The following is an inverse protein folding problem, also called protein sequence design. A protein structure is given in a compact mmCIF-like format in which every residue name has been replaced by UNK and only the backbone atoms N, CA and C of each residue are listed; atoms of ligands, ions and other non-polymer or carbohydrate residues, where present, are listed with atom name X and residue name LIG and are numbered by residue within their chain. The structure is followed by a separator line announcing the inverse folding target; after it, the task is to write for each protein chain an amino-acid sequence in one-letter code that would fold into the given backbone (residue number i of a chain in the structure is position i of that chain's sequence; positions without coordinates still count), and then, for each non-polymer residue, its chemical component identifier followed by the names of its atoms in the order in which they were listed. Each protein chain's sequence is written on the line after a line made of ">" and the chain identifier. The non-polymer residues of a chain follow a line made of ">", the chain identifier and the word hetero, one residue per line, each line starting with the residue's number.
data_IF_987271698683
#
_entry.id   IF_987271698683
#
_cell.length_a   1.000
_cell.length_b   1.000
_cell.length_c   1.000
_cell.angle_alpha   90.00
_cell.angle_beta   90.00
_cell.angle_gamma   90.00
#
_symmetry.space_group_name_H-M   'P 1'
#
loop_
_entity.id
_entity.type
_entity.pdbx_description
1 polymer ?
#
# COMPACT_ATOMS: atom_id res chain seq x y z
N UNK A 1 -0.04 3.14 -31.38
CA UNK A 1 -0.71 2.34 -30.28
C UNK A 1 0.29 1.36 -29.08
N UNK A 2 1.55 1.38 -29.80
CA UNK A 2 2.43 0.17 -29.68
C UNK A 2 2.89 0.92 -28.00
N UNK A 3 3.46 2.40 -28.44
CA UNK A 3 4.25 3.27 -27.34
C UNK A 3 3.27 3.07 -25.53
N UNK A 4 1.82 3.55 -25.83
CA UNK A 4 1.25 3.94 -25.10
C UNK A 4 0.84 2.42 -23.78
N UNK A 5 0.70 1.03 -25.06
CA UNK A 5 0.51 -0.05 -23.81
C UNK A 5 1.77 -0.27 -23.13
N UNK A 6 3.04 0.62 -23.75
CA UNK A 6 4.46 -0.15 -23.40
C UNK A 6 4.45 0.91 -22.10
N UNK A 7 4.32 2.29 -22.24
CA UNK A 7 3.64 3.22 -20.62
C UNK A 7 2.70 2.82 -19.70
N UNK A 8 1.74 1.85 -20.18
CA UNK A 8 0.81 1.54 -19.12
C UNK A 8 1.18 0.39 -18.37
N UNK A 9 2.28 -0.39 -19.08
CA UNK A 9 2.73 -1.83 -18.57
C UNK A 9 4.07 -1.22 -17.37
N UNK A 10 4.60 -0.46 -17.92
CA UNK A 10 5.55 0.17 -17.34
C UNK A 10 5.36 0.88 -15.95
N UNK A 11 3.94 1.66 -15.92
CA UNK A 11 3.60 2.15 -14.90
C UNK A 11 3.14 1.10 -13.66
N UNK A 12 2.48 0.61 -14.52
CA UNK A 12 1.85 -1.03 -13.58
C UNK A 12 3.09 -2.26 -13.07
N UNK A 13 4.05 -1.78 -13.07
CA UNK A 13 5.01 -2.68 -12.71
C UNK A 13 5.71 -1.76 -11.07
N UNK A 14 5.46 -0.24 -11.61
CA UNK A 14 6.33 0.68 -10.94
C UNK A 14 5.65 0.86 -9.52
N UNK A 15 4.24 0.78 -10.11
CA UNK A 15 3.05 0.64 -8.73
C UNK A 15 3.60 -0.15 -7.91
N UNK A 16 3.29 -1.54 -8.30
CA UNK A 16 3.42 -3.09 -7.57
C UNK A 16 5.03 -2.89 -7.00
N UNK A 17 5.99 -2.84 -7.81
CA UNK A 17 7.34 -2.62 -6.75
C UNK A 17 7.07 -1.37 -5.58
N UNK A 18 6.72 -0.44 -6.06
CA UNK A 18 7.43 0.85 -4.68
C UNK A 18 5.09 0.09 -3.33
N UNK A 19 4.58 -0.75 -3.94
CA UNK A 19 3.86 -1.62 -3.01
C UNK A 19 4.65 -2.31 -2.27
N UNK A 20 5.47 -3.20 -2.92
CA UNK A 20 6.34 -4.42 -2.17
C UNK A 20 7.64 -4.00 -1.65
N UNK A 21 8.30 -2.58 -1.73
CA UNK A 21 9.14 -2.45 -1.22
C UNK A 21 8.86 -1.29 0.31
N UNK A 22 7.20 -0.82 -0.15
CA UNK A 22 6.96 -0.09 1.62
C UNK A 22 6.33 -1.54 2.37
N UNK A 23 5.64 -2.62 1.43
CA UNK A 23 5.90 -3.83 2.48
C UNK A 23 7.28 -4.51 3.15
N UNK A 24 8.31 -4.27 2.61
CA UNK A 24 9.27 -4.85 3.34
C UNK A 24 9.87 -3.93 4.07
N UNK A 25 9.92 -2.86 3.89
CA UNK A 25 10.22 -1.50 5.05
C UNK A 25 9.62 -1.71 5.68
N UNK A 26 8.12 -1.67 5.93
CA UNK A 26 7.57 -2.01 6.79
C UNK A 26 7.50 -3.15 8.38
N UNK A 27 7.70 -4.56 7.32
CA UNK A 27 8.44 -5.56 7.91
C UNK A 27 9.95 -5.53 8.22
N UNK A 28 10.45 -5.13 8.40
CA UNK A 28 11.79 -4.70 8.82
C UNK A 28 11.90 -3.86 9.77
N UNK A 29 10.55 -2.91 9.72
CA UNK A 29 10.63 -1.84 11.02
C UNK A 29 9.75 -2.48 11.76
N UNK A 30 9.13 -3.44 12.17
CA UNK A 30 7.90 -4.04 12.72
C UNK A 30 6.67 -2.91 12.29
N UNK A 31 6.07 -2.61 11.46
CA UNK A 31 5.38 -1.30 11.66
C UNK A 31 4.31 -1.80 10.19
N UNK A 32 3.48 -1.03 10.31
CA UNK A 32 2.53 -1.16 8.88
C UNK A 32 2.45 -0.27 7.88
N UNK A 33 1.92 -0.83 6.70
CA UNK A 33 1.55 0.43 5.64
C UNK A 33 -0.01 1.06 5.87
N UNK A 34 -0.14 2.24 5.06
CA UNK A 34 -1.63 2.50 4.93
C UNK A 34 -1.89 2.53 2.96
N UNK A 35 -3.25 2.08 2.76
CA UNK A 35 -3.32 2.36 1.47
C UNK A 35 -4.67 2.00 1.51
N UNK A 36 -5.40 2.29 0.22
CA UNK A 36 -6.83 2.01 -0.35
C UNK A 36 -7.12 1.00 -1.11
N UNK A 37 -7.36 0.52 -0.38
CA UNK A 37 -8.14 -1.38 -1.06
C UNK A 37 -8.62 -1.20 -2.03
N UNK A 38 -9.39 -2.34 -2.72
CA UNK A 38 -10.24 -2.92 -4.12
C UNK A 38 -11.60 -2.23 -3.77
N UNK A 39 -11.78 -2.59 -2.71
CA UNK A 39 -13.28 -1.69 -2.15
C UNK A 39 -13.32 -0.36 -2.07
N UNK A 40 -12.19 0.47 -1.80
CA UNK A 40 -12.13 2.02 -1.48
C UNK A 40 -11.89 1.81 -0.45
N UNK A 41 -12.00 0.98 0.39
CA UNK A 41 -11.32 2.01 2.00
C UNK A 41 -9.98 1.65 2.40
N UNK A 42 -9.75 3.15 3.56
CA UNK A 42 -8.92 2.81 3.68
C UNK A 42 -8.09 1.91 4.85
N UNK A 43 -7.16 1.61 5.01
CA UNK A 43 -6.65 0.26 5.97
C UNK A 43 -5.47 0.06 5.72
N UNK A 44 -5.03 -0.40 7.17
CA UNK A 44 -3.22 -0.73 7.89
C UNK A 44 -3.19 -2.20 7.45
N UNK A 45 -2.15 -2.11 7.02
CA UNK A 45 -1.18 -3.71 6.72
C UNK A 45 -0.17 -3.71 7.44
N UNK A 46 0.00 -4.52 8.53
CA UNK A 46 0.83 -4.74 9.81
C UNK A 46 1.36 -5.74 8.92
N UNK A 47 3.15 -5.65 9.87
CA UNK A 47 4.03 -6.82 9.09
C UNK A 47 3.63 -8.04 9.31
N UNK A 48 2.49 -8.58 9.77
CA UNK A 48 2.46 -10.23 10.71
C UNK A 48 1.30 -10.48 9.49
N UNK A 49 0.63 -9.36 9.03
CA UNK A 49 -0.50 -9.59 7.77
C UNK A 49 -1.81 -9.36 8.59
N UNK A 50 -1.53 -8.28 9.87
CA UNK A 50 -3.13 -8.12 10.13
C UNK A 50 -3.39 -7.29 9.42
N UNK A 51 -4.95 -6.76 8.61
CA UNK A 51 -5.13 -5.81 8.30
C UNK A 51 -6.16 -5.18 9.04
N UNK A 52 -6.13 -4.03 9.28
CA UNK A 52 -7.38 -3.02 10.16
C UNK A 52 -7.85 -1.85 8.99
N UNK A 53 -9.22 -1.52 9.20
CA UNK A 53 -9.63 -0.54 8.93
C UNK A 53 -9.54 0.91 9.30
N UNK A 54 -8.80 1.54 8.99
CA UNK A 54 -8.34 3.15 9.18
C UNK A 54 -9.94 3.76 9.93
N UNK A 55 -10.34 3.48 10.81
CA UNK A 55 -11.40 4.70 11.26
C UNK A 55 -10.85 5.78 11.95
N UNK A 56 -11.88 7.28 12.06
CA UNK A 56 -11.34 8.39 12.60
C UNK A 56 -10.76 8.05 14.20
N UNK A 57 -10.75 7.02 14.86
CA UNK A 57 -10.48 7.10 16.26
C UNK A 57 -8.98 7.07 16.29
N UNK A 58 -8.23 6.44 15.15
CA UNK A 58 -7.14 5.93 15.67
C UNK A 58 -5.73 7.16 15.76
N UNK A 59 -6.57 8.12 16.32
CA UNK A 59 -5.11 9.46 16.38
C UNK A 59 -5.20 9.96 18.02
N UNK A 60 -4.12 8.84 18.59
CA UNK A 60 -3.96 9.38 20.26
C UNK A 60 -3.27 10.86 20.26
N UNK A 61 -3.02 11.58 19.24
CA UNK A 61 -2.50 13.18 18.62
C UNK A 61 -3.47 13.94 18.29
N UNK A 62 -4.43 14.00 18.90
CA UNK A 62 -5.32 15.48 18.82
C UNK A 62 -4.37 16.37 19.18
#
# INVERSE_FOLDING_TARGET
>A
MVRLMDQIKDLQKLIKLTGDRAKLDAKANETYIVYKNAEGQIIKEYHDGQVIPVTGQDSPHA
#
